data_IF_883885117693
#
_entry.id   IF_883885117693
#
_cell.length_a   1.000
_cell.length_b   1.000
_cell.length_c   1.000
_cell.angle_alpha   90.00
_cell.angle_beta   90.00
_cell.angle_gamma   90.00
#
_symmetry.space_group_name_H-M   'P 1'
#
loop_
_entity.id
_entity.type
_entity.pdbx_description
1 polymer ?
#
# COMPACT_ATOMS: atom_id res chain seq x y z
N UNK A 1 20.10 4.10 -8.17
CA UNK A 1 19.08 3.42 -8.83
C UNK A 1 17.70 3.90 -9.03
N UNK A 2 16.83 4.00 -10.31
CA UNK A 2 15.50 4.61 -10.46
C UNK A 2 14.55 3.28 -9.91
N UNK A 3 13.29 4.01 -9.42
CA UNK A 3 12.30 3.42 -9.39
C UNK A 3 10.98 4.00 -10.17
N UNK A 4 9.78 3.22 -10.38
CA UNK A 4 8.61 3.46 -11.03
C UNK A 4 8.20 3.13 -9.36
N UNK A 5 7.16 4.12 -9.14
CA UNK A 5 5.74 3.54 -7.92
C UNK A 5 4.52 3.72 -8.74
N UNK A 6 3.83 2.64 -8.99
CA UNK A 6 2.49 2.69 -9.07
C UNK A 6 1.12 3.36 -7.95
N UNK A 7 0.61 4.55 -8.49
CA UNK A 7 0.12 4.90 -7.24
C UNK A 7 -1.04 5.77 -8.00
N UNK A 8 -1.70 5.27 -9.21
CA UNK A 8 -2.76 5.17 -9.86
C UNK A 8 -4.12 5.20 -9.49
N UNK A 9 -4.74 4.32 -8.61
CA UNK A 9 -5.64 3.73 -8.15
C UNK A 9 -6.25 4.33 -7.04
N UNK A 10 -8.18 4.37 -7.46
CA UNK A 10 -8.66 5.22 -6.56
C UNK A 10 -8.93 4.63 -5.62
N UNK A 11 -8.37 3.70 -4.65
CA UNK A 11 -8.32 3.31 -3.09
C UNK A 11 -9.66 2.89 -3.08
N UNK A 12 -10.65 2.00 -3.69
CA UNK A 12 -12.35 2.35 -3.50
C UNK A 12 -12.57 0.98 -2.34
N UNK A 13 -11.70 0.17 -1.90
CA UNK A 13 -11.73 -1.09 -0.84
C UNK A 13 -11.48 -0.46 0.53
N UNK A 14 -11.11 1.01 0.38
CA UNK A 14 -10.39 1.82 1.47
C UNK A 14 -11.73 2.75 1.63
N UNK A 15 -12.58 3.20 1.32
CA UNK A 15 -13.65 4.28 1.54
C UNK A 15 -14.03 3.81 2.80
N UNK A 16 -14.76 5.05 3.74
CA UNK A 16 -14.61 6.21 3.37
C UNK A 16 -13.52 6.90 3.64
N UNK A 17 -12.35 6.28 4.00
CA UNK A 17 -11.14 7.20 4.39
C UNK A 17 -10.58 7.75 2.75
N UNK A 18 -10.75 7.14 1.77
CA UNK A 18 -10.24 7.48 0.18
C UNK A 18 -11.19 8.31 -0.25
N UNK A 19 -12.13 8.91 0.32
CA UNK A 19 -13.17 9.87 -0.47
C UNK A 19 -12.58 11.22 -0.83
N UNK A 20 -11.44 11.79 -0.05
CA UNK A 20 -11.30 13.11 -0.24
C UNK A 20 -9.62 12.79 -0.72
N UNK A 21 -8.48 11.65 -0.18
CA UNK A 21 -7.79 11.75 -0.35
C UNK A 21 -6.63 10.10 -0.88
N UNK A 22 -5.85 10.06 -1.90
CA UNK A 22 -4.96 8.79 -2.39
C UNK A 22 -4.94 7.90 -1.45
N UNK A 23 -5.20 6.74 -1.43
CA UNK A 23 -5.17 6.04 -0.31
C UNK A 23 -3.43 5.85 0.16
N UNK A 24 -2.27 5.95 -0.64
CA UNK A 24 -0.78 6.16 -0.56
C UNK A 24 -0.65 7.32 -0.01
N UNK A 25 -1.51 8.45 0.04
CA UNK A 25 -1.46 9.36 1.18
C UNK A 25 -2.23 9.27 2.44
N UNK A 26 -3.08 8.01 2.75
CA UNK A 26 -3.15 7.80 3.98
C UNK A 26 -2.41 7.20 4.86
N UNK A 27 -2.17 8.01 6.37
CA UNK A 27 -1.43 7.87 7.13
C UNK A 27 -1.23 6.61 7.62
N UNK A 28 0.48 5.77 7.76
CA UNK A 28 0.21 4.88 8.78
C UNK A 28 1.04 5.11 10.03
N UNK A 29 1.24 5.05 10.89
CA UNK A 29 1.21 5.70 12.07
C UNK A 29 1.32 7.53 11.92
N UNK A 30 2.44 7.70 11.76
CA UNK A 30 2.73 9.45 11.48
C UNK A 30 2.47 10.12 10.64
N UNK A 31 3.02 9.22 9.58
CA UNK A 31 3.38 9.41 7.96
C UNK A 31 2.40 9.30 6.85
N UNK A 32 2.43 9.39 5.83
CA UNK A 32 1.75 8.89 4.60
C UNK A 32 2.20 7.82 4.22
N UNK A 33 1.28 6.67 3.28
CA UNK A 33 1.72 5.34 3.32
C UNK A 33 3.29 5.52 2.20
N UNK A 34 2.72 6.75 1.07
CA UNK A 34 4.12 6.86 -0.08
C UNK A 34 5.56 7.51 0.93
N UNK A 35 5.38 7.64 2.57
CA UNK A 35 6.86 8.01 2.61
C UNK A 35 7.55 6.79 3.00
N UNK A 36 6.70 5.35 3.86
CA UNK A 36 7.35 4.36 3.94
C UNK A 36 7.58 3.94 2.75
N UNK A 37 7.02 3.60 1.84
CA UNK A 37 7.89 3.17 0.41
C UNK A 37 9.06 4.00 0.29
N UNK A 38 9.24 5.32 -0.22
CA UNK A 38 10.01 6.07 -0.68
C UNK A 38 11.15 5.86 0.35
N UNK A 39 10.84 5.98 1.68
CA UNK A 39 12.27 5.38 2.83
C UNK A 39 12.60 4.55 2.61
N UNK A 40 12.00 3.03 2.42
CA UNK A 40 12.40 2.09 2.28
C UNK A 40 13.26 1.86 0.97
N UNK A 41 12.79 2.60 -0.26
CA UNK A 41 13.53 2.52 -1.56
C UNK A 41 15.11 3.02 -1.59
N UNK A 42 14.97 3.95 -0.15
CA UNK A 42 16.46 5.44 -0.39
C UNK A 42 16.76 4.67 0.86
N UNK A 43 16.64 3.62 1.56
CA UNK A 43 17.61 2.32 2.28
C UNK A 43 18.25 1.90 1.47
N UNK A 44 17.70 1.32 0.35
CA UNK A 44 17.89 0.30 -0.61
C UNK A 44 18.64 1.16 -1.70
N UNK A 45 19.26 2.14 -1.50
CA UNK A 45 20.10 2.96 -2.97
C UNK A 45 19.40 3.61 -3.93
N UNK A 46 18.01 3.55 -3.82
CA UNK A 46 17.28 4.10 -4.87
C UNK A 46 17.42 5.96 -4.57
N UNK A 47 17.95 6.66 -5.70
CA UNK A 47 17.81 8.21 -5.31
C UNK A 47 16.61 9.14 -5.93
N UNK A 48 16.24 8.54 -7.05
CA UNK A 48 15.01 9.10 -7.51
C UNK A 48 13.89 8.16 -7.76
N UNK A 49 12.42 8.47 -7.28
CA UNK A 49 11.24 7.54 -7.74
C UNK A 49 10.36 8.75 -8.29
N UNK A 50 9.96 7.94 -9.62
CA UNK A 50 8.84 8.35 -10.44
C UNK A 50 7.38 7.76 -10.18
N UNK A 51 6.56 8.32 -9.61
CA UNK A 51 5.03 8.46 -9.24
C UNK A 51 4.44 8.26 -10.59
N UNK A 52 3.83 7.19 -10.67
CA UNK A 52 2.65 7.26 -11.87
C UNK A 52 1.03 7.23 -10.75
N UNK A 53 0.88 9.14 -11.53
CA UNK A 53 -0.47 9.02 -10.75
C UNK A 53 -1.57 9.13 -11.33
N UNK A 54 -2.61 8.58 -10.97
CA UNK A 54 -3.79 8.66 -11.68
C UNK A 54 -4.98 9.42 -11.23
N UNK A 55 -5.10 9.13 -9.95
CA UNK A 55 -6.25 9.64 -8.99
C UNK A 55 -5.78 10.95 -8.03
N UNK A 56 -6.59 12.23 -8.28
CA UNK A 56 -5.79 13.10 -7.32
C UNK A 56 -4.11 13.32 -7.10
N UNK A 57 -3.71 13.49 -8.44
CA UNK A 57 -2.17 13.75 -8.73
C UNK A 57 -1.78 15.19 -7.76
N UNK A 58 -2.69 16.19 -7.25
CA UNK A 58 -2.71 17.12 -6.83
C UNK A 58 -2.24 16.94 -5.28
N UNK A 59 -2.59 16.02 -4.50
CA UNK A 59 -2.24 15.91 -3.48
C UNK A 59 -0.47 14.82 -3.32
N UNK A 60 -0.16 14.99 -4.03
CA UNK A 60 0.82 14.57 -3.71
C UNK A 60 2.14 15.28 -4.11
N UNK A 61 1.92 16.52 -5.23
CA UNK A 61 2.60 17.73 -5.83
C UNK A 61 2.69 18.78 -4.95
N UNK A 62 1.09 18.85 -4.06
CA UNK A 62 1.14 19.67 -3.15
C UNK A 62 1.41 19.27 -1.52
N UNK A 63 1.79 18.17 -1.18
CA UNK A 63 2.56 17.67 -0.11
C UNK A 63 3.75 17.50 0.05
N UNK A 64 4.46 17.26 -1.45
CA UNK A 64 6.02 17.35 -1.82
C UNK A 64 6.29 18.49 -2.84
N UNK A 65 6.60 19.44 -2.45
CA UNK A 65 6.46 20.83 -3.37
C UNK A 65 7.75 20.50 -3.73
N UNK A 66 8.78 20.61 -2.97
CA UNK A 66 10.00 20.47 -3.27
C UNK A 66 10.63 19.08 -4.22
N UNK A 67 10.02 18.30 -4.41
CA UNK A 67 10.40 17.11 -5.46
C UNK A 67 11.14 15.94 -3.96
N UNK A 68 10.93 16.19 -2.91
CA UNK A 68 11.62 15.34 -2.20
C UNK A 68 10.79 14.76 -1.19
N UNK A 69 11.03 12.90 -1.17
CA UNK A 69 10.18 12.35 0.13
C UNK A 69 10.89 11.35 0.79
N UNK A 70 10.61 11.52 2.09
CA UNK A 70 11.86 10.71 2.61
C UNK A 70 13.44 10.74 2.33
N UNK A 71 14.01 12.00 1.80
CA UNK A 71 15.15 12.15 0.97
C UNK A 71 15.38 11.41 -0.16
N UNK A 72 14.20 11.15 -1.13
CA UNK A 72 14.07 10.64 -2.24
C UNK A 72 13.97 11.67 -2.79
N UNK A 73 14.43 11.61 -4.71
CA UNK A 73 13.88 12.75 -5.04
C UNK A 73 12.62 11.95 -5.94
N UNK A 74 11.50 12.83 -5.80
CA UNK A 74 9.93 12.65 -6.90
C UNK A 74 10.28 12.88 -8.06
N UNK A 75 9.62 12.37 -9.19
CA UNK A 75 9.23 12.84 -10.39
C UNK A 75 7.89 12.57 -10.66
N UNK A 76 6.69 12.79 -11.03
CA UNK A 76 5.38 12.90 -11.03
C UNK A 76 4.83 12.35 -12.95
N UNK A 77 4.64 11.24 -13.19
CA UNK A 77 4.03 11.20 -14.17
C UNK A 77 2.44 10.61 -14.83
N UNK A 78 1.44 12.02 -14.52
CA UNK A 78 0.34 11.76 -14.29
C UNK A 78 -0.32 11.67 -15.78
N UNK A 79 -0.79 10.09 -15.66
CA UNK A 79 -1.62 9.68 -16.54
C UNK A 79 -2.99 10.39 -17.12
N UNK A 80 -3.49 10.38 -18.49
CA UNK A 80 -4.28 11.17 -18.75
C UNK A 80 -5.75 10.57 -18.63
N UNK A 81 -5.08 9.06 -18.42
CA UNK A 81 -6.71 8.24 -18.43
C UNK A 81 -6.13 6.91 -17.81
N UNK A 82 -6.41 5.78 -16.48
CA UNK A 82 -6.18 5.02 -16.27
C UNK A 82 -5.53 4.17 -17.34
N UNK A 83 -4.42 3.84 -17.23
CA UNK A 83 -3.40 2.82 -18.31
C UNK A 83 -3.67 1.32 -17.67
N UNK A 84 -3.77 0.81 -16.28
CA UNK A 84 -3.31 -0.36 -16.34
C UNK A 84 -2.31 -0.34 -15.36
N UNK A 85 -1.79 -1.76 -14.59
CA UNK A 85 -0.17 -1.77 -14.54
C UNK A 85 1.10 -1.42 -15.52
N UNK A 86 0.98 -2.34 -16.11
CA UNK A 86 2.04 -2.58 -17.03
C UNK A 86 1.80 -1.03 -17.99
N UNK A 87 0.41 -0.40 -18.52
CA UNK A 87 0.39 0.94 -19.45
C UNK A 87 1.16 2.43 -18.22
N UNK A 88 0.47 1.79 -17.09
CA UNK A 88 1.08 3.19 -16.16
C UNK A 88 2.91 3.03 -16.18
N UNK A 89 3.72 1.54 -15.91
CA UNK A 89 5.17 1.60 -15.85
C UNK A 89 5.48 2.25 -17.28
N UNK A 90 4.76 1.61 -18.70
CA UNK A 90 5.53 2.27 -19.73
C UNK A 90 5.08 4.07 -19.45
N UNK A 91 3.91 4.38 -19.26
CA UNK A 91 3.66 5.76 -19.49
C UNK A 91 4.77 6.53 -18.37
N UNK A 92 5.04 6.39 -17.04
CA UNK A 92 6.39 6.69 -15.88
C UNK A 92 7.42 6.33 -16.68
N UNK A 93 8.04 5.42 -17.73
CA UNK A 93 9.53 5.17 -17.78
C UNK A 93 9.61 5.47 -19.09
N UNK A 94 8.82 6.09 -19.86
CA UNK A 94 8.89 7.17 -21.19
C UNK A 94 9.06 8.56 -20.74
N UNK A 95 8.37 8.61 -19.03
CA UNK A 95 8.14 10.11 -19.46
C UNK A 95 9.67 10.24 -18.75
N UNK A 96 10.16 9.48 -18.51
CA UNK A 96 11.83 10.20 -17.56
C UNK A 96 12.73 9.14 -18.31
N UNK A 97 12.96 8.48 -19.40
CA UNK A 97 14.39 8.17 -20.32
C UNK A 97 14.20 6.84 -19.80
N UNK A 98 13.71 6.34 -19.03
CA UNK A 98 13.91 4.78 -18.06
C UNK A 98 13.82 3.54 -19.56
N UNK A 99 12.90 3.95 -20.42
CA UNK A 99 12.61 3.47 -21.58
C UNK A 99 13.78 2.98 -22.37
N UNK A 100 14.88 3.97 -22.44
CA UNK A 100 16.36 4.25 -23.39
C UNK A 100 17.68 4.10 -22.06
N UNK A 101 17.36 3.41 -21.39
CA UNK A 101 18.39 3.34 -20.42
C UNK A 101 19.30 2.21 -20.03
N UNK A 102 20.61 1.91 -19.85
CA UNK A 102 21.30 0.69 -20.14
C UNK A 102 21.21 0.17 -18.69
N UNK A 103 20.40 0.07 -17.69
CA UNK A 103 20.52 -0.21 -16.48
C UNK A 103 19.21 -0.26 -15.96
N UNK A 104 18.87 -1.83 -15.31
CA UNK A 104 17.58 -1.95 -14.92
C UNK A 104 16.82 -1.08 -13.92
N UNK A 105 15.81 -0.98 -14.11
CA UNK A 105 14.94 0.01 -12.85
C UNK A 105 14.14 -0.54 -12.33
N UNK A 106 13.57 -0.32 -10.70
CA UNK A 106 12.68 -0.60 -9.92
C UNK A 106 11.41 -0.49 -10.02
N UNK A 107 10.18 -1.33 -10.23
CA UNK A 107 8.52 -0.94 -10.37
C UNK A 107 8.27 -1.93 -8.82
N UNK A 108 7.22 -0.83 -8.06
CA UNK A 108 7.04 -1.35 -6.80
C UNK A 108 5.45 -0.40 -6.64
N UNK A 109 4.23 -1.16 -6.22
CA UNK A 109 3.39 -0.99 -5.83
C UNK A 109 3.26 0.21 -4.82
N UNK A 110 2.52 1.14 -4.98
CA UNK A 110 2.86 1.91 -3.67
C UNK A 110 2.23 2.25 -2.63
N UNK A 111 0.98 1.04 -2.39
CA UNK A 111 0.77 0.45 -1.66
C UNK A 111 1.09 -0.47 -0.40
N UNK A 112 2.19 -1.11 -1.16
CA UNK A 112 3.06 -2.72 -0.48
C UNK A 112 3.79 -1.81 0.53
N UNK A 113 3.70 -2.17 1.99
CA UNK A 113 4.94 -2.23 3.13
C UNK A 113 5.69 -3.15 3.48
N UNK A 114 6.96 -2.79 2.87
CA UNK A 114 7.99 -3.91 3.34
C UNK A 114 9.13 -3.81 3.72
N UNK A 115 10.17 -4.62 4.17
CA UNK A 115 11.60 -4.54 4.21
C UNK A 115 11.72 -5.43 3.68
N UNK A 116 11.70 -6.00 2.74
CA UNK A 116 12.43 -6.40 1.43
C UNK A 116 13.86 -5.55 0.90
N UNK A 117 14.94 -6.68 1.07
CA UNK A 117 16.21 -6.06 0.38
C UNK A 117 16.59 -6.20 -0.70
N UNK A 118 16.09 -5.00 -1.28
CA UNK A 118 15.91 -5.11 -2.80
C UNK A 118 17.39 -5.67 -3.65
N UNK A 119 18.90 -5.31 -2.58
CA UNK A 119 19.75 -5.83 -3.59
C UNK A 119 19.76 -7.08 -4.11
N UNK A 120 19.38 -8.29 -3.12
CA UNK A 120 19.58 -9.64 -3.43
C UNK A 120 18.45 -9.64 -4.55
N UNK A 121 17.54 -8.92 -4.54
CA UNK A 121 16.18 -9.18 -5.95
C UNK A 121 17.53 -8.55 -7.06
N UNK A 122 18.00 -7.32 -7.07
CA UNK A 122 18.93 -6.97 -8.15
C UNK A 122 20.34 -7.96 -8.21
N UNK A 123 20.59 -8.66 -7.83
CA UNK A 123 21.48 -9.63 -7.70
C UNK A 123 21.17 -10.68 -8.55
N UNK A 124 19.80 -11.74 -8.08
CA UNK A 124 19.60 -12.70 -8.71
C UNK A 124 19.16 -12.06 -10.73
N UNK A 125 18.33 -11.41 -10.69
CA UNK A 125 18.10 -10.45 -11.65
C UNK A 125 19.48 -10.60 -12.75
N UNK A 126 20.67 -9.80 -12.28
CA UNK A 126 21.62 -9.62 -13.29
C UNK A 126 22.47 -11.47 -13.53
N UNK A 127 22.30 -11.90 -12.25
CA UNK A 127 23.24 -13.47 -12.42
C UNK A 127 22.35 -14.38 -13.06
N UNK A 128 21.12 -14.25 -13.73
CA UNK A 128 20.01 -14.54 -14.36
C UNK A 128 19.93 -14.42 -16.01
N UNK A 129 20.73 -12.77 -15.82
CA UNK A 129 20.84 -12.18 -17.63
C UNK A 129 18.99 -12.17 -17.76
N UNK A 130 17.92 -11.96 -16.32
CA UNK A 130 16.22 -11.73 -16.39
C UNK A 130 16.32 -10.05 -17.28
N UNK A 131 15.14 -10.69 -18.05
CA UNK A 131 14.55 -9.26 -18.86
C UNK A 131 13.48 -8.87 -17.24
N UNK A 132 13.18 -9.73 -16.43
CA UNK A 132 12.16 -9.43 -15.43
C UNK A 132 12.52 -10.26 -14.11
N UNK A 133 12.59 -10.18 -12.94
CA UNK A 133 12.84 -10.18 -12.00
C UNK A 133 11.64 -9.73 -10.99
N UNK A 134 10.91 -11.05 -10.16
CA UNK A 134 9.68 -10.38 -9.35
C UNK A 134 9.95 -10.45 -7.64
N UNK A 135 9.50 -10.06 -6.79
CA UNK A 135 9.86 -10.62 -5.46
C UNK A 135 8.05 -11.15 -5.34
N UNK A 136 8.56 -12.95 -4.19
CA UNK A 136 8.04 -13.27 -3.47
C UNK A 136 7.08 -13.29 -2.40
N UNK A 137 6.55 -13.33 -2.13
CA UNK A 137 6.19 -13.30 -0.90
C UNK A 137 5.09 -14.33 -0.39
N UNK A 138 5.47 -15.53 0.67
CA UNK A 138 3.78 -16.35 1.44
C UNK A 138 3.00 -15.61 1.90
N UNK A 139 1.73 -16.64 1.54
CA UNK A 139 0.73 -15.80 2.22
C UNK A 139 -0.18 -17.15 2.41
N UNK A 140 -1.22 -17.14 3.71
CA UNK A 140 -2.16 -17.80 4.00
C UNK A 140 -3.31 -18.69 3.24
N UNK A 141 -3.58 -17.36 2.39
CA UNK A 141 -4.79 -17.50 1.25
C UNK A 141 -3.95 -16.99 0.20
N UNK A 142 -3.44 -17.75 -1.10
CA UNK A 142 -3.33 -16.66 -2.49
C UNK A 142 -4.42 -16.50 -3.50
N UNK A 143 -5.29 -16.89 -2.74
CA UNK A 143 -7.10 -16.46 -4.03
C UNK A 143 -6.37 -14.94 -4.42
N UNK A 144 -6.32 -14.17 -3.19
CA UNK A 144 -6.62 -12.82 -4.29
C UNK A 144 -5.69 -12.36 -4.52
N UNK A 145 -4.63 -13.19 -4.76
CA UNK A 145 -3.33 -12.69 -5.92
C UNK A 145 -2.99 -13.02 -7.05
N UNK A 146 -1.66 -12.57 -7.40
CA UNK A 146 -1.19 -13.17 -8.75
C UNK A 146 -0.42 -14.91 -7.95
N UNK A 147 -0.30 -15.88 -7.99
CA UNK A 147 0.41 -16.96 -7.43
C UNK A 147 1.05 -17.20 -8.94
N UNK A 148 2.49 -17.43 -8.09
CA UNK A 148 3.96 -17.39 -9.26
C UNK A 148 4.49 -18.67 -8.70
N UNK A 149 4.33 -20.16 -9.44
CA UNK A 149 5.44 -21.30 -8.76
C UNK A 149 6.29 -20.81 -9.65
N UNK A 150 7.62 -21.44 -8.95
CA UNK A 150 9.12 -21.56 -10.09
C UNK A 150 9.41 -22.79 -10.09
N UNK A 151 10.59 -23.01 -10.69
CA UNK A 151 11.35 -23.80 -11.18
C UNK A 151 12.43 -23.47 -9.87
N UNK A 152 13.70 -24.89 -9.46
CA UNK A 152 14.65 -24.94 -9.04
C UNK A 152 15.73 -23.65 -9.48
N UNK A 153 15.43 -23.45 -10.51
CA UNK A 153 16.47 -21.91 -11.27
C UNK A 153 15.95 -20.29 -10.49
N UNK A 154 15.29 -20.56 -9.86
CA UNK A 154 13.95 -19.62 -9.57
C UNK A 154 13.17 -18.71 -11.00
N UNK A 155 13.78 -19.62 -12.02
CA UNK A 155 12.41 -18.89 -13.17
C UNK A 155 10.89 -19.26 -12.97
N UNK A 156 10.26 -18.66 -13.76
CA UNK A 156 8.67 -18.24 -13.04
C UNK A 156 8.26 -19.49 -14.08
N UNK A 157 7.24 -20.20 -13.69
CA UNK A 157 6.93 -21.73 -14.51
C UNK A 157 5.36 -21.39 -15.26
N UNK A 158 4.52 -20.50 -14.51
CA UNK A 158 3.43 -19.68 -14.45
C UNK A 158 2.94 -18.36 -13.87
N UNK A 159 2.06 -17.78 -14.19
CA UNK A 159 1.76 -16.60 -13.90
C UNK A 159 0.42 -16.34 -13.62
N UNK A 160 -0.50 -17.31 -12.51
CA UNK A 160 -1.47 -17.25 -12.11
C UNK A 160 -2.25 -16.22 -11.70
N UNK A 161 -3.30 -15.48 -11.92
CA UNK A 161 -3.96 -14.33 -11.31
C UNK A 161 -5.36 -14.72 -10.31
N UNK A 162 -5.26 -14.48 -9.63
CA UNK A 162 -6.11 -14.80 -8.48
C UNK A 162 -6.94 -16.59 -8.82
N UNK A 163 -6.40 -17.00 -8.97
CA UNK A 163 -6.72 -18.34 -9.03
C UNK A 163 -7.99 -18.67 -7.50
N UNK A 164 -8.80 -19.68 -7.86
CA UNK A 164 -9.55 -20.63 -6.53
C UNK A 164 -8.48 -21.28 -5.45
N UNK A 165 -8.74 -21.12 -4.19
CA UNK A 165 -8.15 -21.25 -3.03
C UNK A 165 -7.35 -22.73 -3.21
N UNK A 166 -7.97 -23.90 -3.57
CA UNK A 166 -8.22 -24.96 -3.82
C UNK A 166 -7.28 -25.59 -5.27
N UNK A 167 -7.11 -24.49 -5.96
CA UNK A 167 -6.26 -24.52 -7.10
C UNK A 167 -5.56 -23.76 -7.33
N UNK A 168 -4.41 -23.71 -6.28
CA UNK A 168 -3.89 -22.41 -6.21
C UNK A 168 -2.16 -23.54 -6.12
N UNK A 169 -1.45 -23.45 -6.94
CA UNK A 169 -0.48 -24.54 -7.36
C UNK A 169 0.82 -24.21 -6.07
N UNK A 170 0.53 -22.89 -5.37
CA UNK A 170 1.89 -22.50 -4.69
C UNK A 170 1.03 -21.11 -3.85
N UNK A 171 1.64 -21.33 -2.01
CA UNK A 171 1.35 -19.99 -1.30
C UNK A 171 2.16 -18.86 -1.67
N UNK A 172 3.18 -18.84 -2.57
CA UNK A 172 4.09 -17.63 -2.72
C UNK A 172 3.53 -16.82 -4.27
N UNK A 173 3.36 -15.50 -3.61
CA UNK A 173 2.42 -14.46 -4.64
C UNK A 173 3.45 -13.56 -5.00
N UNK A 174 2.89 -12.82 -5.63
CA UNK A 174 3.36 -11.54 -6.25
C UNK A 174 3.61 -10.64 -5.59
N UNK A 175 4.22 -10.26 -4.81
CA UNK A 175 4.89 -9.04 -3.86
C UNK A 175 4.58 -7.80 -4.17
N UNK A 176 4.52 -7.28 -5.55
CA UNK A 176 4.36 -6.13 -6.00
C UNK A 176 5.44 -5.25 -6.28
N UNK A 177 6.84 -5.65 -6.64
CA UNK A 177 8.03 -5.46 -6.38
C UNK A 177 8.94 -5.91 -7.89
N UNK A 178 9.69 -5.35 -8.25
CA UNK A 178 9.77 -5.92 -9.65
C UNK A 178 11.60 -5.37 -10.13
N UNK A 179 12.54 -5.98 -11.01
CA UNK A 179 13.29 -5.42 -11.07
C UNK A 179 12.74 -5.41 -12.93
N UNK A 180 12.98 -4.30 -13.86
CA UNK A 180 12.73 -4.88 -14.80
C UNK A 180 13.76 -3.66 -15.91
N UNK A 181 14.31 -4.38 -17.25
CA UNK A 181 15.06 -4.29 -17.93
C UNK A 181 14.18 -3.26 -19.04
N UNK A 182 15.30 -2.23 -19.41
CA UNK A 182 14.02 -0.87 -20.37
C UNK A 182 13.65 -1.49 -21.65
N UNK A 183 13.95 -3.23 -21.75
CA UNK A 183 13.18 -4.08 -23.05
C UNK A 183 11.69 -4.31 -23.04
N UNK A 184 11.41 -4.27 -21.72
CA UNK A 184 10.50 -4.74 -20.93
C UNK A 184 9.55 -3.66 -21.49
N UNK A 185 9.82 -2.58 -21.88
CA UNK A 185 8.77 -1.07 -22.21
C UNK A 185 8.35 -1.33 -23.36
N UNK A 186 9.49 -1.94 -23.69
CA UNK A 186 8.73 -2.47 -25.70
C UNK A 186 7.89 -3.23 -25.81
N UNK A 187 7.55 -4.33 -25.10
CA UNK A 187 6.91 -5.27 -25.07
C UNK A 187 4.75 -5.36 -24.66
N UNK A 188 5.10 -3.59 -24.05
CA UNK A 188 3.85 -3.13 -23.43
C UNK A 188 3.39 -2.74 -24.74
N UNK A 189 1.89 -3.02 -24.73
CA UNK A 189 1.28 -2.23 -26.02
C UNK A 189 0.84 -0.78 -26.01
N UNK A 190 0.90 0.05 -26.92
CA UNK A 190 0.79 1.50 -26.70
C UNK A 190 -1.14 1.92 -26.64
N UNK A 191 -0.89 3.06 -26.71
CA UNK A 191 -2.28 3.64 -27.15
C UNK A 191 -4.08 2.53 -25.94
N UNK A 192 -3.25 2.02 -25.04
CA UNK A 192 -4.48 0.87 -24.33
C UNK A 192 -4.20 0.89 -23.20
N UNK A 193 -5.41 0.28 -22.36
CA UNK A 193 -4.75 -0.41 -21.21
C UNK A 193 -4.00 -1.81 -21.06
N UNK A 194 -3.19 -2.04 -20.31
CA UNK A 194 -2.45 -3.65 -20.47
C UNK A 194 -2.22 -3.46 -18.90
N UNK A 195 -2.23 -4.47 -18.40
CA UNK A 195 -1.79 -5.44 -17.26
C UNK A 195 -0.83 -6.22 -17.22
N UNK A 196 0.14 -5.74 -16.52
CA UNK A 196 1.81 -6.60 -16.14
C UNK A 196 1.25 -8.35 -16.07
N UNK A 197 0.77 -8.14 -14.85
CA UNK A 197 -0.04 -9.65 -14.50
C UNK A 197 -0.63 -10.49 -15.72
N UNK A 198 -1.64 -10.08 -16.55
CA UNK A 198 -2.26 -10.80 -17.32
C UNK A 198 -1.34 -10.64 -19.11
N UNK A 199 -0.60 -9.87 -19.23
CA UNK A 199 -0.22 -9.88 -20.38
C UNK A 199 0.91 -10.01 -20.50
N UNK A 200 1.74 -8.98 -20.53
CA UNK A 200 3.22 -9.15 -19.82
C UNK A 200 4.29 -10.33 -19.53
N UNK A 201 3.84 -10.46 -17.86
CA UNK A 201 4.08 -11.76 -17.75
C UNK A 201 3.69 -12.63 -17.99
N UNK A 202 2.92 -13.30 -18.38
CA UNK A 202 2.86 -14.62 -19.33
C UNK A 202 3.35 -14.48 -20.79
N UNK A 203 4.01 -13.60 -21.19
CA UNK A 203 4.33 -13.64 -22.13
C UNK A 203 5.97 -13.79 -22.13
N UNK A 204 6.51 -13.41 -20.89
CA UNK A 204 7.82 -13.70 -20.64
C UNK A 204 7.63 -15.22 -19.99
N UNK A 205 7.59 -15.29 -19.29
CA UNK A 205 6.88 -16.70 -18.90
C UNK A 205 6.82 -17.54 -20.39
N UNK A 206 6.25 -17.68 -21.43
CA UNK A 206 6.56 -18.45 -22.39
C UNK A 206 7.70 -18.09 -22.68
N UNK A 207 8.16 -17.19 -22.81
CA UNK A 207 9.57 -16.71 -23.77
C UNK A 207 10.94 -17.31 -22.49
N UNK A 208 10.79 -17.52 -21.11
CA UNK A 208 11.25 -17.70 -20.37
C UNK A 208 12.51 -16.95 -19.67
N UNK A 209 12.21 -15.30 -19.73
CA UNK A 209 13.12 -14.24 -19.00
C UNK A 209 12.46 -14.05 -18.02
N UNK A 210 11.73 -14.17 -17.30
CA UNK A 210 11.16 -14.00 -15.86
C UNK A 210 11.23 -14.79 -15.21
N UNK A 211 12.36 -14.21 -14.17
CA UNK A 211 12.27 -15.40 -13.01
C UNK A 211 11.81 -14.37 -11.28
N UNK A 212 11.67 -14.78 -10.47
CA UNK A 212 11.28 -15.13 -9.42
C UNK A 212 12.29 -14.99 -8.25
N UNK A 213 12.19 -14.23 -7.37
CA UNK A 213 13.26 -14.29 -5.54
C UNK A 213 11.94 -14.49 -4.53
N UNK A 214 12.02 -15.70 -3.48
CA UNK A 214 11.25 -15.93 -2.74
C UNK A 214 11.69 -15.44 -1.77
N UNK A 215 11.04 -14.57 -0.73
CA UNK A 215 11.47 -13.64 0.40
C UNK A 215 10.80 -13.64 1.67
N UNK A 216 10.60 -13.92 3.13
CA UNK A 216 10.32 -13.88 3.45
C UNK A 216 10.07 -12.47 4.23
N UNK A 217 10.84 -11.81 3.93
CA UNK A 217 10.56 -10.44 4.46
C UNK A 217 9.21 -10.04 4.48
N UNK A 218 9.04 -8.88 5.93
CA UNK A 218 7.80 -8.53 6.12
C UNK A 218 7.15 -7.81 5.08
N UNK A 219 5.84 -7.94 4.93
CA UNK A 219 5.06 -7.95 3.43
C UNK A 219 3.46 -7.32 3.98
N UNK A 220 2.88 -6.07 3.73
CA UNK A 220 1.56 -5.86 3.63
C UNK A 220 1.23 -4.90 2.56
N UNK A 221 0.13 -5.91 1.51
CA UNK A 221 -0.71 -4.71 0.88
C UNK A 221 -1.74 -4.40 1.84
N UNK A 222 -1.34 -2.74 2.41
CA UNK A 222 -2.63 -1.99 2.87
C UNK A 222 -3.70 -1.51 1.93
N UNK A 223 -4.19 -2.39 1.15
CA UNK A 223 -5.51 -1.93 0.28
C UNK A 223 -6.84 -2.28 0.43
N UNK A 224 -7.10 -2.80 1.69
CA UNK A 224 -8.52 -3.03 2.44
C UNK A 224 -8.11 -2.79 4.30
N UNK A 225 -9.71 -1.87 4.99
CA UNK A 225 -9.36 -1.96 6.18
C UNK A 225 -9.18 -2.61 6.95
N UNK A 226 -8.93 -4.30 6.94
CA UNK A 226 -8.73 -5.36 7.71
C UNK A 226 -7.00 -5.08 7.35
N UNK A 227 -6.13 -5.28 6.18
CA UNK A 227 -4.89 -4.83 6.35
C UNK A 227 -4.34 -3.76 6.38
N UNK A 228 -5.06 -2.67 6.05
CA UNK A 228 -4.81 -0.90 6.65
C UNK A 228 -4.81 -1.12 8.26
N UNK A 229 -5.78 -1.78 9.00
CA UNK A 229 -5.36 -1.94 10.43
C UNK A 229 -4.60 -2.72 11.23
N UNK A 230 -4.13 -3.78 10.42
CA UNK A 230 -3.02 -4.98 10.79
C UNK A 230 -2.40 -4.13 10.86
N UNK A 231 -1.71 -3.37 9.82
CA UNK A 231 -0.29 -2.76 9.54
C UNK A 231 0.07 -1.80 10.06
N UNK A 232 -0.76 -0.85 10.32
CA UNK A 232 -0.76 -0.04 11.59
C UNK A 232 -0.40 -0.68 13.12
N UNK A 233 -1.50 -1.51 13.35
CA UNK A 233 -1.01 -2.00 14.70
C UNK A 233 0.66 -2.94 14.96
N UNK A 234 0.44 -3.81 14.06
CA UNK A 234 2.00 -4.38 13.59
C UNK A 234 3.34 -3.41 13.85
N UNK A 235 3.21 -2.61 12.87
CA UNK A 235 4.22 -1.24 12.55
C UNK A 235 4.28 -0.48 14.23
N UNK A 236 3.73 -0.35 14.70
CA UNK A 236 3.31 0.22 16.28
C UNK A 236 3.87 -0.45 17.55
N UNK A 237 3.67 -1.90 17.02
CA UNK A 237 4.26 -2.63 18.10
C UNK A 237 5.91 -3.05 17.74
N UNK A 238 6.09 -3.34 16.13
CA UNK A 238 7.63 -3.53 16.01
C UNK A 238 8.10 -2.56 16.18
N UNK A 239 8.07 -0.97 16.23
CA UNK A 239 8.67 0.00 16.07
C UNK A 239 8.77 0.70 17.48
N UNK A 240 7.94 0.03 18.24
CA UNK A 240 7.62 0.91 19.77
C UNK A 240 6.76 2.11 19.88
N UNK A 241 6.33 2.29 18.74
CA UNK A 241 5.86 3.57 18.14
C UNK A 241 5.13 4.06 19.38
N UNK A 242 4.72 5.68 20.07
CA UNK A 242 4.33 6.19 20.98
C UNK A 242 3.33 7.26 20.50
N UNK A 243 2.29 7.37 20.98
CA UNK A 243 1.27 8.82 20.59
C UNK A 243 1.80 10.16 21.14
N UNK A 244 1.82 11.48 20.04
CA UNK A 244 2.06 12.22 20.45
C UNK A 244 1.18 13.11 20.72
N UNK A 245 1.19 14.30 22.12
CA UNK A 245 -0.11 15.22 21.73
C UNK A 245 -1.22 15.04 21.78
N UNK A 246 -1.20 13.14 22.56
CA UNK A 246 -2.78 12.90 22.85
C UNK A 246 -3.21 13.03 24.39
N UNK A 247 -4.69 13.16 24.50
CA UNK A 247 -5.21 13.81 25.49
C UNK A 247 -6.26 12.13 26.19
N UNK A 248 -5.93 11.09 27.20
CA UNK A 248 -6.41 10.72 27.37
C UNK A 248 -6.70 10.45 28.84
N UNK A 249 -8.03 10.42 29.23
CA UNK A 249 -8.86 10.43 30.37
C UNK A 249 -8.12 9.05 31.67
N UNK A 250 -7.52 9.12 32.61
CA UNK A 250 -7.74 8.65 33.51
C UNK A 250 -8.87 7.26 33.93
N UNK A 251 -9.33 7.35 33.61
CA UNK A 251 -10.26 6.19 33.77
C UNK A 251 -10.48 5.68 32.07
N UNK A 252 -10.15 5.95 31.35
CA UNK A 252 -10.57 5.91 30.04
C UNK A 252 -9.64 4.22 29.93
N UNK A 253 -9.33 2.95 28.90
CA UNK A 253 -8.65 2.04 28.39
C UNK A 253 -8.26 2.22 27.34
N UNK A 254 -7.13 1.90 26.72
CA UNK A 254 -6.47 1.72 25.73
C UNK A 254 -5.34 0.98 25.62
N UNK A 255 -5.88 0.15 24.14
CA UNK A 255 -5.08 -0.85 24.33
C UNK A 255 -4.64 -0.95 23.23
N UNK A 256 -3.31 -1.99 22.77
CA UNK A 256 -3.38 -2.06 21.30
C UNK A 256 -4.13 -1.53 20.04
N UNK A 257 -4.03 0.06 20.17
CA UNK A 257 -4.54 1.07 19.71
C UNK A 257 -3.10 1.36 18.89
N UNK A 258 -3.58 2.19 17.97
CA UNK A 258 -2.57 3.93 17.28
C UNK A 258 -4.17 4.67 17.71
N UNK A 259 -3.09 5.92 18.08
CA UNK A 259 -3.57 7.23 18.37
C UNK A 259 -2.53 7.94 17.91
N UNK A 260 -3.53 8.76 16.53
CA UNK A 260 -2.71 9.75 16.32
C UNK A 260 -2.46 11.09 17.10
N UNK A 261 -1.67 12.33 16.58
CA UNK A 261 -1.52 13.40 17.11
C UNK A 261 -2.60 13.92 17.30
N UNK A 262 -2.96 14.70 18.52
CA UNK A 262 -4.11 15.22 18.68
C UNK A 262 -5.36 14.90 19.25
N UNK A 263 -5.34 13.22 19.67
CA UNK A 263 -6.62 12.48 19.97
C UNK A 263 -6.73 12.66 21.13
N UNK A 264 -8.12 13.38 21.75
CA UNK A 264 -8.68 12.87 22.64
C UNK A 264 -9.57 11.77 23.06
N UNK A 265 -9.24 11.12 24.23
CA UNK A 265 -10.22 9.69 24.53
C UNK A 265 -10.83 10.44 26.52
N UNK A 266 -12.10 10.52 26.36
CA UNK A 266 -12.97 10.87 27.44
C UNK A 266 -12.69 10.03 28.22
N UNK A 267 -13.50 10.47 29.70
CA UNK A 267 -13.94 9.55 30.88
C UNK A 267 -14.26 7.96 30.88
N UNK A 268 -13.64 7.23 31.27
CA UNK A 268 -14.52 6.01 30.56
C UNK A 268 -14.54 5.23 29.61
N UNK A 269 -14.14 5.85 28.54
CA UNK A 269 -14.11 5.31 26.92
C UNK A 269 -13.10 4.40 26.72
N UNK A 270 -13.47 3.33 26.13
CA UNK A 270 -12.64 2.27 25.93
C UNK A 270 -11.90 2.25 23.93
N UNK A 271 -10.38 1.97 24.30
CA UNK A 271 -9.61 1.85 22.50
C UNK A 271 -9.25 1.31 22.69
N UNK A 272 -9.77 0.18 22.09
CA UNK A 272 -8.90 -1.55 22.05
C UNK A 272 -8.94 -1.93 20.06
N UNK A 273 -7.40 -2.44 19.77
CA UNK A 273 -7.21 -2.90 18.81
C UNK A 273 -7.52 -2.33 17.63
N UNK A 274 -7.41 -0.82 17.31
CA UNK A 274 -8.00 0.17 16.69
C UNK A 274 -7.18 0.88 16.40
N UNK A 275 -7.77 1.99 15.15
CA UNK A 275 -6.56 3.23 14.65
C UNK A 275 -7.59 4.51 14.63
N UNK A 276 -7.49 5.67 15.32
CA UNK A 276 -8.02 6.75 15.89
C UNK A 276 -7.20 7.83 14.83
N UNK A 277 -7.50 8.61 13.86
CA UNK A 277 -7.00 9.68 13.11
C UNK A 277 -6.58 10.90 14.43
N UNK A 278 -5.95 11.83 13.49
CA UNK A 278 -5.77 13.10 13.93
C UNK A 278 -6.67 13.81 14.45
N UNK A 279 -6.55 14.39 15.08
CA UNK A 279 -7.35 15.06 16.00
C UNK A 279 -8.98 14.67 16.40
N UNK A 280 -8.90 13.39 16.71
CA UNK A 280 -10.47 12.98 16.89
C UNK A 280 -10.74 13.24 18.03
N UNK A 281 -12.08 12.74 18.49
CA UNK A 281 -12.77 13.13 19.84
C UNK A 281 -13.15 11.72 20.06
N UNK A 282 -12.92 11.01 21.07
CA UNK A 282 -13.91 9.57 21.63
C UNK A 282 -14.57 10.13 22.96
N UNK A 283 -15.73 10.53 22.86
CA UNK A 283 -16.43 11.36 24.11
C UNK A 283 -16.46 9.75 25.05
N UNK A 284 -16.88 10.45 26.36
CA UNK A 284 -17.00 9.75 27.71
C UNK A 284 -17.99 8.21 27.45
N UNK A 285 -17.10 7.56 27.86
CA UNK A 285 -18.03 6.01 27.83
C UNK A 285 -18.06 5.23 26.17
N UNK A 286 -17.42 6.37 25.60
CA UNK A 286 -17.45 5.35 23.76
C UNK A 286 -16.44 4.23 23.63
N UNK A 287 -16.87 3.29 23.17
CA UNK A 287 -16.27 2.23 22.38
C UNK A 287 -15.90 2.16 21.39
N UNK A 288 -14.58 2.08 21.08
CA UNK A 288 -14.07 1.80 19.71
C UNK A 288 -12.96 0.65 19.82
N UNK A 289 -13.26 -0.43 19.25
CA UNK A 289 -12.85 -1.60 19.16
C UNK A 289 -12.77 -2.40 17.82
N UNK A 290 -11.48 -3.08 17.39
CA UNK A 290 -11.19 -3.16 16.21
C UNK A 290 -11.86 -2.42 15.14
N UNK A 291 -11.50 -1.10 14.85
CA UNK A 291 -12.63 -0.44 14.29
C UNK A 291 -11.35 0.74 13.88
N UNK A 292 -11.79 1.20 12.63
CA UNK A 292 -11.07 2.54 12.05
C UNK A 292 -11.58 3.88 12.24
N UNK A 293 -10.67 5.08 12.90
CA UNK A 293 -11.64 6.05 12.89
C UNK A 293 -10.77 7.58 12.34
N UNK A 294 -11.18 8.13 11.03
CA UNK A 294 -10.76 9.11 10.43
C UNK A 294 -9.88 10.22 11.24
N UNK A 295 -9.62 11.08 10.78
CA UNK A 295 -9.21 12.22 11.43
C UNK A 295 -10.07 13.46 11.49
N UNK A 296 -10.26 13.90 12.30
CA UNK A 296 -11.29 15.29 12.82
C UNK A 296 -12.37 14.52 13.40
N UNK A 297 -12.42 13.21 13.01
CA UNK A 297 -13.82 12.55 13.64
C UNK A 297 -14.28 12.74 15.10
N UNK A 298 -15.64 12.62 15.39
CA UNK A 298 -16.01 12.62 16.85
C UNK A 298 -16.91 11.28 16.93
N UNK A 299 -16.46 10.19 17.99
CA UNK A 299 -17.01 9.53 18.35
C UNK A 299 -18.41 9.75 19.40
N UNK A 300 -19.75 9.90 19.53
CA UNK A 300 -19.96 10.43 20.38
C UNK A 300 -20.41 9.62 21.64
N UNK A 301 -20.94 10.39 23.11
CA UNK A 301 -20.70 9.57 23.98
C UNK A 301 -21.52 8.42 24.58
N UNK A 302 -20.73 7.17 24.88
CA UNK A 302 -21.50 5.98 24.81
C UNK A 302 -21.88 5.26 23.54
N UNK A 303 -21.43 5.79 22.51
CA UNK A 303 -21.32 5.00 21.49
C UNK A 303 -20.17 3.36 21.26
N UNK A 304 -20.73 2.43 20.66
CA UNK A 304 -20.05 1.54 19.99
C UNK A 304 -19.57 1.38 18.97
N UNK A 305 -18.68 1.22 18.51
CA UNK A 305 -17.88 1.15 16.98
C UNK A 305 -17.11 -0.65 17.10
N UNK A 306 -17.59 -1.26 16.55
CA UNK A 306 -16.87 -2.76 16.39
C UNK A 306 -17.17 -3.47 14.96
N UNK A 307 -16.63 -4.83 14.85
CA UNK A 307 -16.11 -5.64 14.21
C UNK A 307 -15.99 -4.89 13.04
N UNK A 308 -14.69 -4.08 12.54
CA UNK A 308 -14.34 -3.47 11.80
C UNK A 308 -15.47 -1.98 11.00
N UNK A 309 -15.67 -1.48 11.64
CA UNK A 309 -16.18 -0.49 11.38
C UNK A 309 -15.38 0.76 11.07
N UNK A 310 -15.50 1.12 10.20
CA UNK A 310 -15.10 2.15 9.58
C UNK A 310 -15.52 3.55 9.62
N UNK A 311 -14.68 4.76 9.93
CA UNK A 311 -15.63 6.48 10.12
C UNK A 311 -14.78 7.21 9.32
N UNK A 312 -15.09 7.89 8.41
CA UNK A 312 -14.29 8.70 7.48
C UNK A 312 -13.79 9.75 8.05
N UNK A 313 -13.14 11.02 7.77
CA UNK A 313 -12.57 11.94 8.37
C UNK A 313 -13.70 12.90 8.41
N UNK A 314 -13.66 13.82 9.19
CA UNK A 314 -14.71 15.12 9.97
C UNK A 314 -15.69 14.46 9.97
N UNK A 315 -16.46 13.10 10.44
CA UNK A 315 -17.50 12.44 10.20
C UNK A 315 -17.88 12.37 12.02
N UNK A 316 -19.12 13.11 12.49
CA UNK A 316 -19.63 13.10 13.59
C UNK A 316 -20.62 11.67 13.92
N UNK A 317 -20.29 10.94 14.66
CA UNK A 317 -20.94 9.74 15.39
C UNK A 317 -22.15 10.01 16.70
N UNK A 318 -23.30 10.66 16.06
CA UNK A 318 -24.28 10.91 17.53
C UNK A 318 -23.83 9.72 18.73
N UNK A 319 -24.42 10.84 19.73
CA UNK A 319 -24.13 9.40 21.22
C UNK A 319 -25.25 8.51 21.46
N UNK A 320 -24.43 7.17 21.85
CA UNK A 320 -25.50 6.15 21.91
C UNK A 320 -25.41 5.25 20.64
N UNK A 321 -24.58 5.34 19.74
CA UNK A 321 -25.19 4.88 18.39
C UNK A 321 -23.95 3.85 18.48
N UNK A 322 -24.51 2.51 17.94
CA UNK A 322 -23.90 1.58 17.56
C UNK A 322 -23.50 0.90 16.33
N UNK A 323 -22.38 1.13 16.26
CA UNK A 323 -22.20 0.64 14.40
C UNK A 323 -21.10 -0.64 14.66
N UNK A 324 -21.47 -1.63 13.92
CA UNK A 324 -20.81 -3.09 13.79
C UNK A 324 -20.68 -3.65 12.02
N UNK A 325 -19.05 -3.45 12.28
CA UNK A 325 -19.18 -3.37 10.68
C UNK A 325 -19.25 -2.82 9.46
N UNK A 326 -19.81 -1.39 9.81
CA UNK A 326 -20.19 -0.49 9.56
C UNK A 326 -19.35 0.52 8.49
N UNK A 327 -20.06 1.44 7.38
CA UNK A 327 -18.88 1.99 6.92
C UNK A 327 -19.54 3.84 6.77
N UNK A 328 -18.67 4.68 7.29
CA UNK A 328 -19.96 6.14 7.61
C UNK A 328 -18.98 7.40 7.20
N UNK A 329 -18.76 7.89 6.18
CA UNK A 329 -19.94 7.66 5.11
C UNK A 329 -20.25 6.25 4.96
N UNK A 330 -21.57 5.55 4.36
CA UNK A 330 -21.59 4.88 2.95
C UNK A 330 -21.29 5.15 2.07
N UNK A 331 -20.04 4.40 1.34
CA UNK A 331 -19.38 4.84 0.23
C UNK A 331 -20.27 4.87 -0.94
N UNK A 332 -21.60 3.82 -1.05
CA UNK A 332 -22.46 3.76 -2.03
C UNK A 332 -23.69 4.46 -2.12
N UNK A 333 -23.65 5.84 -1.24
CA UNK A 333 -24.75 6.71 -1.09
C UNK A 333 -24.37 7.97 -1.94
#
# INVERSE_FOLDING_TARGET
MRAVVLVGGFGTRLRPLTLHRPKQMLPVLDRPMIEWVAGWLGANGVDEVVLSLGYRPEAFTEAYPDGLCAGVGLRYAVEPEPLDTAGAIRFAARAVGLDQADEPFLVVNGDVITDLAIGALVALHRARGAEATIALTPVEDPSRYGVVPIGPDGRVEAFIEKPDRANAPSNWINAGTYVLNPSVVARIADGRRVSIEREVFPAMVADGTLYALQSDAAWVDAGTPATYLSVQLELAHRTGWRPVGVAVDPSATVEQAVLAEGVSVGAGAVVRGSVVGRRTVIEAGAVVQDSIVGEGAVVGAGSVLDGLSVVGDDVVIEPGRHLHAELVPDPAG
#
